data_IF_193297720805
#
_entry.id   IF_193297720805
#
_cell.length_a   1.000
_cell.length_b   1.000
_cell.length_c   1.000
_cell.angle_alpha   90.00
_cell.angle_beta   90.00
_cell.angle_gamma   90.00
#
_symmetry.space_group_name_H-M   'P 1'
#
loop_
_entity.id
_entity.type
_entity.pdbx_description
1 polymer ?
#
# COMPACT_ATOMS: atom_id res chain seq x y z
N UNK A 1 -2.06 21.48 1.61
CA UNK A 1 -1.29 20.96 2.09
C UNK A 1 -0.83 19.62 2.12
N UNK A 2 -0.32 18.58 2.21
CA UNK A 2 -0.82 16.47 2.68
C UNK A 2 0.56 16.66 3.31
N UNK A 3 -0.09 16.01 4.52
CA UNK A 3 1.01 15.06 5.50
C UNK A 3 0.45 13.77 5.64
N UNK A 4 1.66 12.65 5.90
CA UNK A 4 1.13 11.24 6.70
C UNK A 4 0.67 11.72 7.65
N UNK A 5 0.13 10.13 8.46
CA UNK A 5 -0.60 9.91 9.91
C UNK A 5 0.13 9.55 10.54
N UNK A 6 1.65 8.82 9.83
CA UNK A 6 2.45 7.80 10.29
C UNK A 6 3.36 7.37 10.23
N UNK A 7 4.59 6.81 10.73
CA UNK A 7 6.09 7.04 9.99
C UNK A 7 5.73 5.88 8.52
N UNK A 8 5.81 6.65 7.40
CA UNK A 8 5.85 5.84 6.28
C UNK A 8 7.16 6.25 5.57
N UNK A 9 7.88 6.94 6.28
CA UNK A 9 9.38 7.09 5.88
C UNK A 9 10.24 6.24 6.12
N UNK A 10 10.09 5.46 7.57
CA UNK A 10 10.98 4.04 7.78
C UNK A 10 10.64 3.21 6.65
N UNK A 11 9.36 2.78 6.74
CA UNK A 11 9.53 1.79 5.39
C UNK A 11 9.39 2.40 3.64
N UNK A 12 9.40 3.53 3.65
CA UNK A 12 9.88 4.17 2.18
C UNK A 12 11.43 3.93 1.99
N UNK A 13 12.09 4.00 3.38
CA UNK A 13 13.99 3.57 3.31
C UNK A 13 14.10 2.23 3.22
N UNK A 14 13.20 1.52 3.71
CA UNK A 14 13.45 0.16 3.83
C UNK A 14 13.47 -0.57 2.38
N UNK A 15 12.11 -0.02 1.36
CA UNK A 15 12.18 -0.20 -0.18
C UNK A 15 12.88 -0.05 -0.82
N UNK A 16 13.57 1.24 -0.56
CA UNK A 16 14.24 2.23 -1.54
C UNK A 16 15.93 1.66 -1.20
N UNK A 17 16.26 0.68 -0.19
CA UNK A 17 17.56 0.20 0.24
C UNK A 17 17.77 -1.13 -0.13
N UNK A 18 16.09 -1.98 -0.59
CA UNK A 18 16.06 -3.56 -0.94
C UNK A 18 15.87 -3.43 -2.61
N UNK A 19 15.45 -2.57 -3.35
CA UNK A 19 15.57 -2.32 -4.43
C UNK A 19 16.32 -0.75 -5.06
N UNK A 20 16.91 -1.07 -6.08
CA UNK A 20 17.23 0.37 -7.00
C UNK A 20 16.32 1.07 -7.90
N UNK A 21 15.52 1.92 -7.69
CA UNK A 21 14.79 2.53 -8.32
C UNK A 21 15.15 3.90 -9.26
N UNK A 22 15.00 4.13 -9.60
CA UNK A 22 15.62 5.53 -11.08
C UNK A 22 15.74 6.43 -9.80
N UNK A 23 16.69 7.80 -9.90
CA UNK A 23 16.82 8.97 -8.99
C UNK A 23 15.17 9.46 -9.12
N UNK A 24 14.88 9.65 -10.19
CA UNK A 24 13.55 10.62 -9.86
C UNK A 24 12.84 10.47 -9.01
N UNK A 25 12.36 8.91 -9.46
CA UNK A 25 11.20 8.21 -8.24
C UNK A 25 11.86 7.91 -6.69
N UNK A 26 13.43 8.63 -6.31
CA UNK A 26 13.85 8.23 -5.30
C UNK A 26 13.60 9.93 -4.59
N UNK A 27 14.10 10.73 -5.51
CA UNK A 27 13.65 12.11 -5.01
C UNK A 27 12.27 12.47 -4.73
N UNK A 28 11.03 12.11 -5.78
CA UNK A 28 9.77 12.51 -5.34
C UNK A 28 9.23 11.39 -3.92
N UNK A 29 10.26 10.08 -3.74
CA UNK A 29 9.61 9.53 -2.45
C UNK A 29 10.12 10.47 -1.20
N UNK A 30 11.29 10.80 -1.57
CA UNK A 30 12.21 11.87 -0.51
C UNK A 30 10.73 12.58 -0.19
N UNK A 31 11.00 13.53 -1.23
CA UNK A 31 9.51 14.79 -1.06
C UNK A 31 8.69 14.46 -0.08
N UNK A 32 8.11 13.28 -0.45
CA UNK A 32 6.74 12.82 -0.34
C UNK A 32 7.01 12.57 1.17
N UNK A 33 7.88 12.10 1.72
CA UNK A 33 8.28 11.65 3.54
C UNK A 33 8.68 12.89 4.09
N UNK A 34 8.75 14.27 3.50
CA UNK A 34 8.76 14.37 4.41
C UNK A 34 7.36 14.81 5.29
N UNK A 35 7.37 15.41 6.07
CA UNK A 35 6.06 16.35 7.61
C UNK A 35 5.07 17.22 6.15
N UNK A 36 5.40 17.61 5.67
CA UNK A 36 4.38 18.16 4.10
C UNK A 36 4.83 17.68 3.03
N UNK A 37 4.05 17.66 1.94
CA UNK A 37 4.14 17.84 0.57
C UNK A 37 2.96 18.15 -0.11
N UNK A 38 3.28 18.66 -1.30
CA UNK A 38 2.68 19.45 -2.54
C UNK A 38 2.60 18.97 -3.75
N UNK A 39 0.89 18.51 -4.34
CA UNK A 39 1.39 18.65 -5.92
C UNK A 39 2.69 19.45 -7.15
N UNK A 40 2.41 21.00 -6.27
CA UNK A 40 3.24 21.84 -6.84
C UNK A 40 4.76 21.00 -6.92
N UNK A 41 4.84 20.61 -5.59
CA UNK A 41 6.56 20.23 -5.41
C UNK A 41 6.77 18.82 -5.83
N UNK A 42 5.91 18.15 -5.98
CA UNK A 42 6.27 17.32 -7.11
C UNK A 42 6.70 17.33 -8.19
N UNK A 43 5.75 18.46 -8.99
CA UNK A 43 5.34 18.92 -10.70
C UNK A 43 7.22 19.48 -10.62
N UNK A 44 7.65 20.40 -8.96
CA UNK A 44 9.06 20.60 -9.47
C UNK A 44 9.84 19.66 -9.28
N UNK A 45 9.95 19.17 -8.85
CA UNK A 45 10.79 17.57 -8.91
C UNK A 45 10.93 17.10 -10.35
N UNK A 46 9.88 16.91 -10.89
CA UNK A 46 9.22 16.18 -12.12
C UNK A 46 10.00 17.18 -13.56
N UNK A 47 9.70 18.47 -13.31
CA UNK A 47 10.35 19.76 -14.36
C UNK A 47 11.76 19.67 -14.11
N UNK A 48 12.83 19.44 -12.86
CA UNK A 48 13.97 19.48 -13.04
C UNK A 48 14.59 18.19 -13.50
N UNK A 49 13.90 17.36 -14.16
CA UNK A 49 14.27 16.16 -14.17
C UNK A 49 13.96 15.70 -16.28
N UNK A 50 12.95 17.26 -16.47
CA UNK A 50 12.45 17.12 -17.88
C UNK A 50 11.21 16.11 -18.06
N UNK A 51 10.37 16.09 -16.60
CA UNK A 51 9.15 15.10 -17.43
C UNK A 51 8.17 16.13 -16.89
N UNK A 52 7.11 15.81 -18.15
CA UNK A 52 6.09 16.77 -18.03
C UNK A 52 4.96 16.34 -17.08
N UNK A 53 5.18 14.56 -16.34
CA UNK A 53 4.09 13.69 -15.82
C UNK A 53 4.66 12.85 -15.07
N UNK A 54 4.25 12.52 -13.99
CA UNK A 54 4.59 11.75 -12.96
C UNK A 54 3.88 9.88 -13.94
N UNK A 55 3.01 10.18 -14.68
CA UNK A 55 2.76 8.83 -15.09
C UNK A 55 3.60 8.26 -15.89
N UNK A 56 4.85 8.77 -16.10
CA UNK A 56 6.07 8.04 -16.80
C UNK A 56 6.34 7.13 -15.68
N UNK A 57 6.54 7.53 -14.77
CA UNK A 57 6.87 6.95 -13.35
C UNK A 57 6.15 5.61 -12.90
N UNK A 58 4.66 5.55 -13.56
CA UNK A 58 3.72 4.65 -12.75
C UNK A 58 4.53 3.49 -12.34
N UNK A 59 4.70 2.68 -13.16
CA UNK A 59 5.64 1.27 -12.82
C UNK A 59 5.98 0.98 -11.65
N UNK A 60 6.71 2.19 -11.36
CA UNK A 60 7.59 2.41 -10.16
C UNK A 60 7.17 2.59 -8.81
N UNK A 61 6.30 3.41 -9.18
CA UNK A 61 5.39 4.25 -7.82
C UNK A 61 4.28 2.75 -7.82
N UNK A 62 3.85 2.27 -8.24
CA UNK A 62 2.77 0.94 -8.21
C UNK A 62 4.39 -0.14 -7.34
N UNK A 63 5.21 -0.58 -7.97
CA UNK A 63 6.23 -1.11 -7.32
C UNK A 63 6.32 -0.77 -5.82
N UNK A 64 6.58 0.29 -5.59
CA UNK A 64 6.69 0.97 -4.33
C UNK A 64 5.34 0.77 -3.58
N UNK A 65 4.33 1.12 -4.15
CA UNK A 65 3.03 0.88 -3.30
C UNK A 65 2.94 -0.91 -2.72
N UNK A 66 3.21 -1.46 -3.45
CA UNK A 66 3.14 -3.41 -2.58
C UNK A 66 4.32 -3.53 -2.15
N UNK A 67 5.34 -3.46 -2.49
CA UNK A 67 6.77 -3.37 -1.56
C UNK A 67 6.59 -2.55 0.08
N UNK A 68 5.95 -1.57 0.18
CA UNK A 68 5.45 -0.91 1.07
C UNK A 68 4.56 -1.88 2.13
N UNK A 69 3.73 -2.27 1.45
CA UNK A 69 2.44 -2.81 1.76
C UNK A 69 3.13 -4.62 2.97
N UNK A 70 4.13 -5.25 1.56
CA UNK A 70 4.70 -6.05 2.40
C UNK A 70 5.87 -5.58 3.63
N UNK A 71 6.43 -4.54 3.40
CA UNK A 71 7.85 -4.39 4.25
C UNK A 71 6.33 -4.48 5.71
N UNK A 72 5.57 -3.63 5.79
CA UNK A 72 4.50 -3.16 7.09
C UNK A 72 4.45 -4.46 7.67
N UNK A 73 3.73 -5.48 6.27
CA UNK A 73 3.51 -6.56 6.94
C UNK A 73 4.20 -7.24 7.87
N UNK A 74 5.27 -7.74 7.24
CA UNK A 74 6.75 -8.77 7.53
C UNK A 74 6.94 -7.64 8.48
N UNK A 75 7.09 -6.39 9.55
CA UNK A 75 7.47 -5.59 10.09
C UNK A 75 6.39 -5.57 11.22
N UNK A 76 4.81 -5.21 10.93
CA UNK A 76 4.10 -5.23 12.38
C UNK A 76 3.36 -6.14 12.05
N UNK A 77 3.19 -7.43 11.51
CA UNK A 77 1.73 -8.64 11.37
C UNK A 77 1.17 -8.07 10.47
N UNK A 78 0.41 -6.64 10.87
CA UNK A 78 -0.51 -6.24 10.06
C UNK A 78 -0.58 -5.19 9.35
N UNK A 79 -0.96 -4.67 8.61
CA UNK A 79 -1.41 -2.77 7.92
C UNK A 79 -2.59 -2.59 9.29
N UNK A 80 -2.34 -1.08 9.97
CA UNK A 80 -3.30 -0.22 11.01
C UNK A 80 -3.97 0.04 9.88
N UNK A 81 -5.05 0.64 10.50
CA UNK A 81 -5.73 1.67 9.52
C UNK A 81 -5.20 2.86 9.66
N UNK A 82 -4.38 3.58 10.21
CA UNK A 82 -4.06 5.32 9.72
C UNK A 82 -2.92 4.67 8.76
N UNK A 83 -2.19 3.62 8.73
CA UNK A 83 -0.83 3.27 7.79
C UNK A 83 -1.96 3.16 6.39
N UNK A 84 -3.12 2.40 6.64
CA UNK A 84 -3.84 2.60 5.48
C UNK A 84 -4.56 3.64 5.22
N UNK A 85 -4.71 4.45 5.60
CA UNK A 85 -5.09 5.92 5.14
C UNK A 85 -3.79 6.57 4.37
N UNK A 86 -2.43 6.35 4.66
CA UNK A 86 -1.54 7.07 4.40
C UNK A 86 -1.19 6.24 3.19
N UNK A 87 -1.21 4.84 3.01
CA UNK A 87 -1.04 4.19 1.62
C UNK A 87 -2.29 4.93 0.64
N UNK A 88 -3.65 5.17 0.99
CA UNK A 88 -4.31 6.07 0.00
C UNK A 88 -3.85 7.28 -0.17
N UNK A 89 -3.42 7.93 0.72
CA UNK A 89 -3.02 9.20 0.39
C UNK A 89 -1.44 8.85 -0.64
N UNK A 90 -0.76 7.90 -0.65
CA UNK A 90 0.30 7.61 -1.52
C UNK A 90 0.18 7.54 -2.61
N UNK A 91 -0.88 6.24 -2.83
CA UNK A 91 -1.72 6.15 -4.12
C UNK A 91 -2.42 6.91 -4.62
N UNK A 92 -2.99 7.91 -4.57
CA UNK A 92 -3.37 8.98 -4.82
C UNK A 92 -2.46 10.05 -5.57
N UNK A 93 -1.65 10.41 -4.70
CA UNK A 93 -0.28 11.30 -4.80
C UNK A 93 0.42 10.98 -6.60
N UNK A 94 0.72 9.69 -6.16
CA UNK A 94 1.35 9.09 -7.49
C UNK A 94 0.14 8.60 -8.80
N UNK A 95 -1.05 8.47 -8.30
CA UNK A 95 -1.94 8.48 -9.54
C UNK A 95 -2.34 6.65 -10.11
N UNK A 96 -1.93 6.24 -8.98
CA UNK A 96 -1.97 4.73 -8.90
C UNK A 96 -3.64 4.62 -9.01
N UNK A 97 -4.16 3.99 -10.24
CA UNK A 97 -5.46 3.51 -10.39
C UNK A 97 -5.87 2.36 -9.73
N UNK A 98 -7.15 1.70 -10.02
CA UNK A 98 -7.59 0.10 -9.19
C UNK A 98 -7.43 -0.83 -10.25
N UNK A 99 -7.51 -0.83 -11.43
CA UNK A 99 -7.00 -1.55 -12.44
C UNK A 99 -5.72 -1.66 -12.76
N UNK A 100 -4.86 -1.00 -12.37
CA UNK A 100 -3.42 -1.43 -12.27
C UNK A 100 -3.37 -1.98 -11.16
N UNK A 101 -4.07 -2.14 -10.15
CA UNK A 101 -3.39 -2.53 -8.75
C UNK A 101 -4.12 -4.49 -9.15
N UNK A 102 -5.46 -4.54 -9.88
CA UNK A 102 -5.79 -6.03 -9.98
C UNK A 102 -4.86 -6.71 -11.09
N UNK A 103 -4.65 -6.06 -11.82
CA UNK A 103 -3.13 -6.57 -12.98
C UNK A 103 -2.08 -7.05 -12.21
N UNK A 104 -1.70 -6.06 -11.50
CA UNK A 104 0.04 -6.04 -11.18
C UNK A 104 0.43 -6.80 -10.00
N UNK A 105 1.12 -8.31 -10.17
CA UNK A 105 1.34 -8.75 -9.02
C UNK A 105 0.13 -9.39 -8.49
N UNK A 106 -0.75 -9.97 -9.15
CA UNK A 106 -1.89 -10.21 -8.33
C UNK A 106 -1.54 -11.50 -7.20
N UNK A 107 -0.88 -12.19 -7.92
CA UNK A 107 -0.76 -13.50 -6.80
C UNK A 107 -0.04 -12.44 -5.09
N UNK A 108 1.10 -12.02 -5.17
CA UNK A 108 1.45 -11.32 -4.31
C UNK A 108 0.18 -10.44 -3.58
N UNK A 109 -0.42 -9.63 -3.93
CA UNK A 109 -1.74 -9.30 -3.38
C UNK A 109 -2.94 -9.82 -2.78
N UNK A 110 -2.68 -11.06 -3.35
CA UNK A 110 -3.48 -12.32 -2.56
C UNK A 110 -3.10 -12.97 -1.60
N UNK A 111 -1.59 -12.81 -1.94
CA UNK A 111 -0.98 -13.65 -0.30
C UNK A 111 -0.90 -12.55 0.91
N UNK A 112 -0.98 -10.95 0.43
CA UNK A 112 -0.57 -9.97 1.24
C UNK A 112 -1.89 -10.20 2.10
N UNK A 113 -3.17 -10.27 1.10
CA UNK A 113 -4.91 -10.48 1.54
C UNK A 113 -4.73 -11.72 2.57
N UNK A 114 -4.36 -12.58 2.25
CA UNK A 114 -4.76 -13.79 3.92
C UNK A 114 -3.43 -13.06 4.91
N UNK A 115 -2.45 -12.69 4.81
CA UNK A 115 -1.83 -12.64 5.74
C UNK A 115 -2.28 -11.44 6.68
N UNK A 116 -2.56 -10.31 5.98
CA UNK A 116 -3.89 -9.28 7.09
C UNK A 116 -4.97 -10.52 7.73
N UNK A 117 -5.42 -11.23 6.65
CA UNK A 117 -6.36 -11.40 7.57
C UNK A 117 -6.41 -12.57 8.47
N UNK A 118 -5.24 -13.32 8.54
CA UNK A 118 -4.71 -14.35 9.44
C UNK A 118 -4.19 -13.32 10.48
N UNK A 119 -3.40 -12.12 10.52
CA UNK A 119 -2.81 -11.53 11.26
C UNK A 119 -4.12 -10.96 12.08
N UNK A 120 -5.18 -10.38 11.75
CA UNK A 120 -6.10 -9.41 11.82
C UNK A 120 -6.28 -10.32 12.90
N UNK A 121 -7.28 -11.91 12.56
CA UNK A 121 -8.08 -12.86 13.25
C UNK A 121 -7.51 -13.09 14.55
N UNK A 122 -6.00 -13.30 14.59
CA UNK A 122 -5.30 -13.60 15.71
C UNK A 122 -5.22 -12.59 16.69
N UNK A 123 -5.30 -10.68 16.41
CA UNK A 123 -5.44 -9.65 17.40
C UNK A 123 -6.19 -9.91 18.46
N UNK A 124 -5.82 -10.47 19.60
CA UNK A 124 -6.69 -10.34 20.40
C UNK A 124 -6.87 -9.03 20.89
N UNK A 125 -6.09 -8.15 20.71
CA UNK A 125 -6.30 -6.74 20.90
C UNK A 125 -6.86 -5.67 20.48
N UNK A 126 -7.97 -5.98 19.49
CA UNK A 126 -8.97 -5.23 18.42
C UNK A 126 -10.21 -6.00 18.72
N UNK A 127 -10.93 -4.75 18.68
CA UNK A 127 -12.38 -5.44 19.04
C UNK A 127 -13.14 -5.83 17.18
N UNK A 128 -14.01 -6.89 17.21
CA UNK A 128 -14.34 -7.66 16.30
C UNK A 128 -14.95 -6.83 15.03
N UNK A 129 -15.42 -4.92 15.67
CA UNK A 129 -16.06 -4.12 14.33
C UNK A 129 -14.65 -3.47 13.85
N UNK A 130 -13.51 -3.29 14.66
CA UNK A 130 -12.29 -2.90 14.39
C UNK A 130 -11.36 -3.80 13.03
N UNK A 131 -11.79 -4.95 13.76
CA UNK A 131 -11.06 -6.15 12.38
C UNK A 131 -11.42 -6.50 11.05
N UNK A 132 -13.27 -6.08 10.90
CA UNK A 132 -13.86 -6.19 9.97
C UNK A 132 -13.68 -4.61 8.82
N UNK A 133 -13.36 -3.24 9.72
CA UNK A 133 -12.78 -1.95 9.27
C UNK A 133 -11.66 -2.51 8.87
N UNK A 134 -10.91 -2.70 9.46
CA UNK A 134 -9.48 -3.37 9.08
C UNK A 134 -9.41 -4.08 7.83
N UNK A 135 -10.17 -5.36 7.50
CA UNK A 135 -10.40 -6.07 6.69
C UNK A 135 -10.90 -4.99 5.39
N UNK A 136 -12.07 -4.60 5.24
CA UNK A 136 -12.57 -3.65 4.31
C UNK A 136 -11.84 -3.44 3.41
N UNK A 137 -11.56 -1.96 4.29
CA UNK A 137 -10.21 -1.04 4.05
C UNK A 137 -9.03 -1.83 3.56
N UNK A 138 -8.56 -2.64 4.00
CA UNK A 138 -7.42 -3.41 2.95
C UNK A 138 -7.48 -4.39 2.02
N UNK A 139 -8.79 -4.80 1.91
CA UNK A 139 -9.04 -5.45 0.65
C UNK A 139 -9.41 -4.38 -0.54
N UNK A 140 -9.73 -2.91 -0.33
CA UNK A 140 -9.68 -2.35 -0.86
C UNK A 140 -8.13 -1.45 -1.77
N UNK A 141 -7.53 -1.69 -0.74
CA UNK A 141 -6.31 -0.96 -0.79
C UNK A 141 -5.02 -2.33 -1.93
N UNK A 142 -5.56 -3.38 -1.71
CA UNK A 142 -4.58 -4.44 -2.81
C UNK A 142 -5.59 -4.79 -3.93
N UNK A 143 -6.95 -4.17 -4.31
CA UNK A 143 -7.67 -4.16 -5.80
C UNK A 143 -8.13 -5.74 -5.71
N UNK A 144 -8.51 -6.61 -4.22
CA UNK A 144 -9.27 -7.70 -4.31
C UNK A 144 -10.96 -7.35 -4.56
N UNK A 145 -11.57 -8.13 -5.49
CA UNK A 145 -12.92 -8.09 -6.08
C UNK A 145 -13.94 -9.25 -5.03
N UNK A 146 -14.93 -9.16 -5.16
CA UNK A 146 -16.07 -9.60 -3.71
C UNK A 146 -15.57 -11.37 -4.22
N UNK A 147 -15.31 -11.29 -5.32
CA UNK A 147 -15.61 -13.23 -5.57
C UNK A 147 -14.20 -13.70 -4.77
N UNK A 148 -13.80 -12.64 -4.11
CA UNK A 148 -12.77 -13.85 -3.38
C UNK A 148 -12.73 -14.66 -2.24
N UNK A 149 -14.02 -14.39 -1.63
CA UNK A 149 -14.42 -15.62 -0.88
C UNK A 149 -14.38 -16.93 -1.16
N UNK A 150 -14.51 -16.75 -2.52
CA UNK A 150 -14.22 -18.24 -2.79
C UNK A 150 -12.71 -18.82 -2.96
N UNK A 151 -11.66 -17.96 -3.35
CA UNK A 151 -10.22 -18.34 -3.28
C UNK A 151 -9.92 -18.50 -2.29
N UNK A 152 -9.95 -17.87 -0.69
CA UNK A 152 -9.37 -18.01 0.54
C UNK A 152 -10.44 -19.77 1.19
N UNK A 153 -11.26 -19.89 0.83
CA UNK A 153 -12.08 -21.48 0.90
C UNK A 153 -11.07 -22.18 0.57
N UNK A 154 -10.86 -22.14 -0.98
CA UNK A 154 -10.07 -23.11 -1.57
C UNK A 154 -8.71 -23.35 -1.36
N UNK A 155 -7.84 -22.70 -0.65
CA UNK A 155 -6.09 -22.72 -0.19
C UNK A 155 -6.43 -22.88 1.18
N UNK A 156 -6.87 -22.44 2.05
CA UNK A 156 -6.71 -22.30 3.81
C UNK A 156 -7.82 -22.71 4.73
N UNK A 157 -8.73 -23.57 4.36
CA UNK A 157 -8.93 -24.59 5.75
C UNK A 157 -9.72 -24.01 6.54
N UNK A 158 -9.81 -22.24 6.32
CA UNK A 158 -10.71 -21.34 7.37
C UNK A 158 -12.05 -21.56 7.70
N UNK A 159 -11.85 -22.24 9.64
CA UNK A 159 -13.33 -22.12 10.03
C UNK A 159 -14.26 -21.27 9.33
N UNK A 160 -15.30 -21.16 9.30
CA UNK A 160 -16.55 -20.14 9.14
C UNK A 160 -16.61 -19.06 10.44
N UNK A 161 -15.91 -18.33 10.21
CA UNK A 161 -16.14 -16.94 11.09
C UNK A 161 -16.79 -16.01 10.27
N UNK A 162 -17.73 -15.28 10.59
CA UNK A 162 -18.69 -14.37 10.03
C UNK A 162 -19.92 -14.95 8.73
N UNK A 163 -21.08 -15.40 9.64
CA UNK A 163 -22.13 -15.43 8.55
C UNK A 163 -22.94 -14.02 8.98
#
# INVERSE_FOLDING_TARGET
>A
MKHFNTNLEFYFNEVLQKKSYNKIVQDVIYYISTNSFTQLGINSILESYNLSSIKSLKLSFLDIYCEIKKVILETENYIKLNQMQDLILFKKTCQIEEHELQEYKKDQLTTMYIMQTQSISMANNLEDKEKQENLQLFKSLVGIQEDYNYLMRSKLNIPNCFS
#
